data_IF_150155730091
#
_entry.id   IF_150155730091
#
_cell.length_a   1.000
_cell.length_b   1.000
_cell.length_c   1.000
_cell.angle_alpha   90.00
_cell.angle_beta   90.00
_cell.angle_gamma   90.00
#
_symmetry.space_group_name_H-M   'P 1'
#
loop_
_entity.id
_entity.type
_entity.pdbx_description
1 polymer ?
#
# COMPACT_ATOMS: atom_id res chain seq x y z
N UNK A 1 -45.67 -46.82 -27.23
CA UNK A 1 -45.57 -46.16 -26.09
C UNK A 1 -44.45 -45.98 -24.99
N UNK A 2 -43.86 -44.96 -25.47
CA UNK A 2 -42.37 -44.71 -24.72
C UNK A 2 -42.13 -45.00 -23.06
N UNK A 3 -41.32 -45.48 -22.49
CA UNK A 3 -40.54 -45.08 -21.60
C UNK A 3 -39.23 -44.90 -21.52
N UNK A 4 -38.83 -43.43 -21.53
CA UNK A 4 -37.14 -43.52 -21.34
C UNK A 4 -36.62 -42.90 -19.81
N UNK A 5 -36.36 -43.94 -19.42
CA UNK A 5 -36.11 -43.67 -18.13
C UNK A 5 -34.24 -42.59 -18.08
N UNK A 6 -34.68 -41.38 -17.63
CA UNK A 6 -33.29 -40.91 -17.57
C UNK A 6 -32.73 -41.19 -16.09
N UNK A 7 -31.07 -41.73 -16.27
CA UNK A 7 -30.48 -42.00 -15.55
C UNK A 7 -30.10 -40.61 -14.91
N UNK A 8 -30.02 -40.13 -13.72
CA UNK A 8 -29.96 -39.21 -12.53
C UNK A 8 -28.01 -39.15 -12.52
N UNK A 9 -26.92 -38.40 -13.06
CA UNK A 9 -25.90 -38.24 -13.22
C UNK A 9 -25.61 -37.60 -11.59
N UNK A 10 -24.97 -38.16 -10.81
CA UNK A 10 -24.24 -37.68 -9.21
C UNK A 10 -23.39 -36.99 -9.81
N UNK A 11 -23.37 -35.25 -9.72
CA UNK A 11 -22.03 -34.77 -9.78
C UNK A 11 -21.90 -34.69 -8.52
N UNK A 12 -20.42 -35.29 -8.29
CA UNK A 12 -19.36 -35.23 -7.45
C UNK A 12 -19.26 -33.80 -7.33
N UNK A 13 -19.67 -32.90 -6.25
CA UNK A 13 -18.65 -31.96 -5.97
C UNK A 13 -17.25 -32.01 -5.51
N UNK A 14 -16.71 -31.98 -6.20
CA UNK A 14 -15.12 -31.69 -5.34
C UNK A 14 -14.86 -30.63 -4.73
N UNK A 15 -14.92 -31.00 -3.37
CA UNK A 15 -14.59 -29.34 -2.66
C UNK A 15 -12.93 -28.96 -3.00
N UNK A 16 -12.80 -27.71 -3.00
CA UNK A 16 -11.36 -27.58 -3.26
C UNK A 16 -10.61 -27.72 -1.54
N UNK A 17 -10.08 -28.75 -1.62
CA UNK A 17 -8.78 -28.85 -0.67
C UNK A 17 -8.15 -27.27 -0.40
N UNK A 18 -8.47 -26.56 0.65
CA UNK A 18 -8.18 -25.69 1.07
C UNK A 18 -6.39 -25.56 1.41
N UNK A 19 -6.15 -25.08 0.60
CA UNK A 19 -4.24 -25.14 0.71
C UNK A 19 -3.92 -24.85 1.64
N UNK A 20 -3.23 -25.52 2.47
CA UNK A 20 -3.31 -24.63 3.65
C UNK A 20 -1.77 -23.68 3.52
N UNK A 21 -2.15 -22.10 3.24
CA UNK A 21 -0.86 -21.38 3.27
C UNK A 21 0.18 -21.32 4.17
N UNK A 22 1.35 -21.71 4.11
CA UNK A 22 1.97 -21.40 5.14
C UNK A 22 1.98 -20.76 5.67
N UNK A 23 1.46 -20.43 7.19
CA UNK A 23 1.66 -19.41 8.39
C UNK A 23 2.64 -18.97 8.78
N UNK A 24 3.19 -17.96 9.23
CA UNK A 24 4.19 -17.50 9.88
C UNK A 24 3.86 -17.65 11.46
N UNK A 25 4.30 -18.22 12.03
CA UNK A 25 4.60 -18.44 13.30
C UNK A 25 4.87 -17.06 14.16
N UNK A 26 6.08 -16.54 13.83
CA UNK A 26 6.47 -15.09 14.67
C UNK A 26 6.71 -14.18 13.93
N UNK A 27 6.65 -12.85 13.70
CA UNK A 27 7.55 -11.72 12.83
C UNK A 27 9.12 -11.68 12.97
N UNK A 28 9.46 -12.19 14.73
CA UNK A 28 10.81 -12.21 14.99
C UNK A 28 10.96 -10.52 15.53
N UNK A 29 10.21 -9.93 15.73
CA UNK A 29 10.38 -8.34 16.09
C UNK A 29 9.34 -8.16 17.02
N UNK A 30 10.12 -7.51 18.15
CA UNK A 30 9.49 -7.08 19.70
C UNK A 30 8.34 -6.27 19.30
N UNK A 31 7.17 -6.48 19.59
CA UNK A 31 5.84 -5.78 19.74
C UNK A 31 4.81 -5.46 18.50
N UNK A 32 5.17 -6.70 17.39
CA UNK A 32 4.79 -6.97 16.05
C UNK A 32 3.66 -7.71 16.30
N UNK A 33 2.76 -8.40 16.13
CA UNK A 33 2.21 -9.25 16.38
C UNK A 33 2.08 -9.86 15.00
N UNK A 34 1.82 -11.00 14.14
CA UNK A 34 1.70 -11.77 13.24
C UNK A 34 0.25 -11.91 12.79
N UNK A 35 -0.19 -11.33 11.74
CA UNK A 35 -1.39 -11.02 10.82
C UNK A 35 -1.78 -12.16 10.54
N UNK A 36 -3.01 -12.77 10.09
CA UNK A 36 -3.12 -14.35 9.25
C UNK A 36 -3.85 -13.84 8.33
N UNK A 37 -4.29 -12.60 8.08
CA UNK A 37 -4.59 -12.19 6.92
C UNK A 37 -4.17 -10.68 6.37
N UNK A 38 -2.66 -10.08 6.74
CA UNK A 38 -2.00 -9.16 6.79
C UNK A 38 -2.01 -8.79 5.19
N UNK A 39 -1.98 -9.40 4.33
CA UNK A 39 -2.64 -9.09 2.69
C UNK A 39 -3.32 -8.14 2.47
N UNK A 40 -4.71 -9.12 3.02
CA UNK A 40 -5.88 -7.99 3.23
C UNK A 40 -6.01 -6.99 3.80
N UNK A 41 -5.36 -6.98 4.99
CA UNK A 41 -5.56 -5.71 5.79
C UNK A 41 -4.81 -4.19 4.70
N UNK A 42 -3.35 -4.86 4.57
CA UNK A 42 -2.63 -4.43 3.65
C UNK A 42 -3.32 -3.37 2.62
N UNK A 43 -4.02 -4.33 1.42
CA UNK A 43 -4.71 -3.89 0.74
C UNK A 43 -5.79 -2.78 1.03
N UNK A 44 -6.21 -3.05 1.99
CA UNK A 44 -7.41 -1.95 2.64
C UNK A 44 -7.11 -0.97 3.11
N UNK A 45 -5.56 -0.80 3.64
CA UNK A 45 -5.40 0.50 3.85
C UNK A 45 -4.56 1.32 2.78
N UNK A 46 -3.91 0.37 1.64
CA UNK A 46 -3.14 1.01 0.54
C UNK A 46 -4.49 1.95 -0.70
N UNK A 47 -6.20 1.35 -0.20
CA UNK A 47 -6.97 2.19 -0.81
C UNK A 47 -7.13 3.00 -0.03
N UNK A 48 -7.26 3.18 1.46
CA UNK A 48 -7.60 4.23 1.78
C UNK A 48 -6.93 5.31 2.35
N UNK A 49 -5.61 5.28 1.70
CA UNK A 49 -4.19 5.91 1.46
C UNK A 49 -4.67 6.71 0.14
N UNK A 50 -5.19 5.94 -1.02
CA UNK A 50 -5.34 6.25 -2.29
C UNK A 50 -6.65 7.27 -1.76
N UNK A 51 -7.85 7.21 -1.03
CA UNK A 51 -8.89 7.62 -0.92
C UNK A 51 -8.47 9.27 -0.43
N UNK A 52 -7.97 8.85 1.11
CA UNK A 52 -7.74 10.30 1.99
C UNK A 52 -6.42 11.27 0.65
N UNK A 53 -5.67 10.57 0.33
CA UNK A 53 -4.72 11.73 -0.42
C UNK A 53 -4.69 12.59 -1.41
N UNK A 54 -6.69 12.71 -1.82
CA UNK A 54 -7.12 13.64 -2.90
C UNK A 54 -7.75 14.71 -2.02
N UNK A 55 -7.90 14.68 -0.54
CA UNK A 55 -7.74 16.06 -0.22
C UNK A 55 -7.01 17.02 -0.36
N UNK A 56 -5.27 16.47 -0.47
CA UNK A 56 -4.01 17.08 -0.90
C UNK A 56 -3.79 17.62 -2.51
N UNK A 57 -3.67 18.88 -3.36
CA UNK A 57 -3.70 19.17 -4.53
C UNK A 57 -2.80 17.93 -5.49
N UNK A 58 -2.87 17.73 -6.26
CA UNK A 58 -2.48 17.19 -7.73
C UNK A 58 -0.98 17.41 -8.24
N UNK A 59 -0.61 18.89 -7.80
CA UNK A 59 0.35 19.10 -8.19
C UNK A 59 1.77 18.68 -7.60
N UNK A 60 0.96 18.47 -6.16
CA UNK A 60 2.37 18.18 -4.86
C UNK A 60 2.79 16.95 -5.51
N UNK A 61 4.30 17.33 -5.06
CA UNK A 61 5.26 16.40 -5.39
C UNK A 61 5.21 15.05 -4.21
N UNK A 62 4.57 15.24 -3.29
CA UNK A 62 4.23 14.45 -1.99
C UNK A 62 2.93 13.41 -2.66
N UNK A 63 1.81 13.92 -3.07
CA UNK A 63 1.12 13.00 -3.59
C UNK A 63 1.38 12.05 -4.49
N UNK A 64 2.03 13.02 -6.00
CA UNK A 64 3.02 11.64 -6.65
C UNK A 64 3.52 10.64 -6.34
N UNK A 65 4.26 10.91 -4.90
CA UNK A 65 5.35 9.87 -4.73
C UNK A 65 4.48 8.59 -3.78
N UNK A 66 3.13 9.28 -2.86
CA UNK A 66 2.42 8.20 -2.23
C UNK A 66 1.51 7.73 -3.10
N UNK A 67 1.04 8.11 -4.15
CA UNK A 67 0.16 7.76 -4.91
C UNK A 67 1.29 6.42 -6.20
N UNK A 68 2.07 6.87 -6.51
CA UNK A 68 3.09 5.73 -6.95
C UNK A 68 3.53 4.58 -6.35
N UNK A 69 4.16 4.40 -5.11
CA UNK A 69 3.79 3.66 -4.19
C UNK A 69 2.84 3.11 -3.81
N UNK A 70 1.66 4.21 -3.69
CA UNK A 70 0.35 2.78 -3.33
C UNK A 70 -0.25 1.89 -4.36
N UNK A 71 0.04 2.70 -5.37
CA UNK A 71 -0.30 1.88 -6.47
C UNK A 71 0.38 0.10 -7.01
N UNK A 72 2.01 0.51 -6.82
CA UNK A 72 2.78 -0.25 -6.87
C UNK A 72 2.86 -1.33 -5.58
N UNK A 73 2.31 -1.26 -4.58
CA UNK A 73 2.21 -2.02 -3.59
C UNK A 73 1.17 -2.99 -3.91
N UNK A 74 0.00 -2.23 -4.27
CA UNK A 74 -1.29 -2.75 -5.04
C UNK A 74 -1.05 -4.03 -5.83
N UNK A 75 -0.42 -3.41 -6.73
CA UNK A 75 -0.17 -4.00 -8.28
C UNK A 75 0.67 -5.44 -7.71
N UNK A 76 1.27 -5.26 -6.92
CA UNK A 76 2.39 -6.71 -6.13
C UNK A 76 1.43 -7.65 -5.16
N UNK A 77 0.56 -6.73 -4.53
CA UNK A 77 -0.10 -7.40 -3.89
C UNK A 77 -1.25 -8.53 -4.70
N UNK A 78 -1.75 -7.73 -5.49
CA UNK A 78 -2.81 -8.72 -6.65
C UNK A 78 -2.32 -9.92 -7.56
N UNK A 79 -0.94 -9.89 -7.52
CA UNK A 79 -0.48 -10.91 -8.22
C UNK A 79 -0.56 -12.55 -7.18
N UNK A 80 -0.36 -13.21 -8.08
CA UNK A 80 -0.61 -14.43 -7.23
C UNK A 80 0.70 -14.92 -6.57
N UNK A 81 1.33 -14.51 -5.94
CA UNK A 81 2.87 -14.94 -5.48
C UNK A 81 2.57 -15.08 -3.90
N UNK A 82 3.43 -16.02 -3.03
CA UNK A 82 3.54 -16.18 -2.05
C UNK A 82 3.97 -14.85 -0.98
N UNK A 83 3.39 -15.21 -0.19
CA UNK A 83 3.57 -13.77 0.86
C UNK A 83 5.04 -13.55 1.21
N UNK A 84 6.07 -15.24 1.02
CA UNK A 84 7.93 -14.32 1.03
C UNK A 84 7.97 -13.67 -0.68
N UNK A 85 7.35 -13.79 -1.68
CA UNK A 85 7.84 -13.42 -2.80
C UNK A 85 7.03 -12.21 -3.26
N UNK A 86 5.96 -11.69 -2.05
CA UNK A 86 6.00 -10.19 -2.37
C UNK A 86 6.79 -9.37 -1.30
N UNK A 87 7.00 -9.99 0.03
CA UNK A 87 8.54 -8.96 0.83
C UNK A 87 9.68 -8.95 0.09
N UNK A 88 9.88 -10.37 -0.68
CA UNK A 88 11.25 -9.71 -1.57
C UNK A 88 10.71 -8.91 -2.89
N UNK A 89 9.79 -8.99 -3.33
CA UNK A 89 9.51 -7.84 -4.85
C UNK A 89 9.38 -6.54 -3.70
N UNK A 90 9.07 -6.19 -2.85
CA UNK A 90 8.32 -4.73 -2.08
C UNK A 90 9.96 -4.51 -1.44
N UNK A 91 10.63 -5.23 -1.36
CA UNK A 91 12.10 -5.53 -0.52
C UNK A 91 11.74 -4.12 0.34
N UNK A 92 10.83 -4.34 0.99
CA UNK A 92 10.29 -3.18 2.16
C UNK A 92 10.20 -3.56 3.96
N UNK A 93 10.64 -5.23 4.21
CA UNK A 93 10.37 -5.48 5.62
C UNK A 93 9.24 -6.44 5.04
N UNK A 94 8.51 -6.95 6.71
CA UNK A 94 7.36 -7.90 6.42
C UNK A 94 6.26 -7.46 5.90
N UNK A 95 5.33 -7.94 5.92
CA UNK A 95 4.01 -7.18 5.35
C UNK A 95 3.20 -6.83 6.68
N UNK A 96 3.13 -7.16 7.70
CA UNK A 96 2.97 -6.10 9.38
C UNK A 96 3.65 -5.32 9.54
N UNK A 97 4.82 -5.07 9.04
CA UNK A 97 5.85 -3.16 8.59
C UNK A 97 5.08 -2.73 8.22
N UNK A 98 4.41 -3.19 6.96
CA UNK A 98 4.03 -2.31 6.22
C UNK A 98 2.99 -1.58 6.50
N UNK A 99 2.16 -2.86 7.20
CA UNK A 99 0.45 -1.84 7.54
C UNK A 99 0.81 -1.58 8.62
N UNK A 100 1.70 -1.23 9.59
CA UNK A 100 2.03 -0.34 10.51
C UNK A 100 2.81 1.01 9.37
N UNK A 101 3.57 1.11 8.51
CA UNK A 101 3.90 2.14 7.77
C UNK A 101 2.32 2.74 7.00
N UNK A 102 1.60 2.13 6.94
CA UNK A 102 0.22 2.35 6.07
C UNK A 102 -0.70 3.52 7.27
N UNK A 103 -0.63 2.64 8.40
CA UNK A 103 -1.00 3.58 9.86
C UNK A 103 -0.27 4.75 9.31
N UNK A 104 1.04 4.89 9.49
CA UNK A 104 1.59 6.13 9.68
C UNK A 104 1.42 6.98 9.12
N UNK A 105 0.90 6.69 7.40
CA UNK A 105 0.86 7.80 6.26
C UNK A 105 0.09 7.98 6.38
N UNK A 106 -1.22 7.32 6.87
CA UNK A 106 -3.05 8.02 6.93
C UNK A 106 -2.88 8.49 8.09
N UNK A 107 -1.83 8.87 9.35
CA UNK A 107 -2.08 10.19 10.14
C UNK A 107 -1.05 11.36 9.37
N UNK A 108 -0.30 10.90 8.51
CA UNK A 108 1.04 12.02 8.14
C UNK A 108 0.21 12.97 7.18
N UNK A 109 -0.97 12.11 6.26
CA UNK A 109 -1.94 12.64 5.30
C UNK A 109 -2.69 13.93 6.38
N UNK A 110 -2.90 13.54 7.26
CA UNK A 110 -4.17 14.16 8.10
C UNK A 110 -2.97 15.78 8.35
N UNK A 111 -1.77 15.39 9.16
CA UNK A 111 -1.15 16.32 9.50
C UNK A 111 -0.68 17.37 8.61
N UNK A 112 0.00 16.52 6.97
CA UNK A 112 0.11 17.04 6.07
C UNK A 112 -0.39 18.16 5.29
N UNK A 113 -2.20 17.78 5.36
CA UNK A 113 -2.93 18.71 5.20
C UNK A 113 -3.43 19.77 6.47
N UNK A 114 -3.52 19.28 7.39
CA UNK A 114 -3.60 20.30 8.24
C UNK A 114 -2.39 21.87 8.45
N UNK A 115 -1.08 21.41 8.51
CA UNK A 115 0.09 22.09 8.50
C UNK A 115 0.37 22.84 6.91
N UNK A 116 -0.78 21.99 5.82
CA UNK A 116 -0.26 23.06 4.18
C UNK A 116 0.71 22.92 3.94
N UNK A 117 1.60 21.85 3.94
CA UNK A 117 2.93 22.08 3.69
C UNK A 117 3.56 22.61 2.42
N UNK A 118 2.71 22.21 1.25
CA UNK A 118 2.85 22.60 0.11
C UNK A 118 2.82 23.95 -0.62
N UNK A 119 2.28 24.67 0.39
CA UNK A 119 2.12 25.96 0.57
C UNK A 119 3.61 26.65 0.70
N UNK A 120 4.40 25.85 2.07
CA UNK A 120 5.13 26.61 2.03
C UNK A 120 6.35 26.16 0.78
N UNK A 121 5.97 24.73 0.53
CA UNK A 121 6.98 24.67 -1.03
C UNK A 121 7.08 25.73 -1.91
N UNK A 122 5.54 25.80 -2.82
CA UNK A 122 5.62 27.10 -3.60
C UNK A 122 5.55 28.73 -3.06
N UNK A 123 6.08 28.86 -2.09
CA UNK A 123 6.89 29.93 -0.92
C UNK A 123 8.44 30.40 -1.87
N UNK A 124 8.54 29.21 -1.10
CA UNK A 124 10.33 28.80 -1.58
C UNK A 124 10.63 28.89 -3.18
N UNK A 125 9.56 28.49 -3.83
CA UNK A 125 9.68 28.19 -5.55
C UNK A 125 9.58 29.70 -5.87
N UNK A 126 8.78 30.72 -5.43
CA UNK A 126 8.50 31.96 -5.95
C UNK A 126 9.72 33.03 -5.47
N UNK A 127 10.39 32.81 -4.30
CA UNK A 127 11.31 33.26 -3.55
C UNK A 127 12.92 32.71 -4.65
N UNK A 128 12.92 31.81 -5.28
CA UNK A 128 13.89 31.24 -5.95
C UNK A 128 13.61 31.68 -7.98
N UNK A 129 12.38 31.81 -8.12
CA UNK A 129 12.09 32.61 -9.54
C UNK A 129 12.60 34.32 -9.35
N UNK A 130 12.58 34.79 -8.29
CA UNK A 130 12.78 36.21 -7.97
C UNK A 130 14.29 36.75 -7.91
N UNK A 131 15.26 35.44 -7.13
CA UNK A 131 16.59 35.78 -7.39
C UNK A 131 17.00 35.34 -8.59
N UNK A 132 17.74 36.47 -8.86
CA UNK A 132 18.91 36.25 -10.31
C UNK A 132 19.90 35.76 -10.12
N UNK A 133 19.97 34.18 -9.23
CA UNK A 133 20.90 33.40 -9.05
C UNK A 133 20.74 32.28 -7.99
N UNK A 134 21.82 30.95 -8.36
CA UNK A 134 21.31 29.83 -6.83
C UNK A 134 21.17 30.47 -5.48
N UNK A 135 20.68 30.01 -5.04
CA UNK A 135 20.48 30.17 -3.26
C UNK A 135 22.02 30.46 -2.78
N UNK A 136 22.39 31.52 -1.78
CA UNK A 136 23.87 31.00 -0.89
C UNK A 136 23.38 29.27 -0.26
N UNK A 137 24.54 29.27 -0.39
CA UNK A 137 24.45 27.78 0.75
C UNK A 137 24.75 28.58 2.14
N UNK A 138 24.09 27.65 3.08
CA UNK A 138 23.93 28.33 4.13
C UNK A 138 25.08 27.36 5.01
N UNK A 139 25.64 26.20 4.44
CA UNK A 139 26.52 25.16 4.81
C UNK A 139 28.01 25.47 4.71
N UNK A 140 27.77 26.56 3.50
CA UNK A 140 29.73 26.46 3.13
C UNK A 140 30.14 27.41 4.04
N UNK A 141 30.70 26.75 4.69
CA UNK A 141 32.18 27.23 5.60
C UNK A 141 32.92 28.06 4.74
#
# INVERSE_FOLDING_TARGET
MFRVSRAAASLCRATPVAREAWKKTSTGLVGLPVDPNARVNLAQKQNDILEKIKIIPEHTGYRKAVEAISKYRLKVLDSSLTDEQVEDEINCGQLEELIVQADDELGLIQFYYDERIWERREALDKIDQEMKGPRPNPWEW
#
